data_IF_243784769852
#
_entry.id   IF_243784769852
#
_cell.length_a   1.000
_cell.length_b   1.000
_cell.length_c   1.000
_cell.angle_alpha   90.00
_cell.angle_beta   90.00
_cell.angle_gamma   90.00
#
_symmetry.space_group_name_H-M   'P 1'
#
loop_
_entity.id
_entity.type
_entity.pdbx_description
1 polymer ?
#
# COMPACT_ATOMS: atom_id res chain seq x y z
N UNK A 1 -29.69 -6.72 -4.06
CA UNK A 1 -29.76 -7.76 -4.81
C UNK A 1 -31.23 -8.21 -4.94
N UNK A 2 -32.15 -7.51 -4.68
CA UNK A 2 -33.83 -7.38 -4.56
C UNK A 2 -34.77 -6.33 -6.18
N UNK A 3 -34.02 -5.76 -6.32
CA UNK A 3 -34.39 -4.96 -7.85
C UNK A 3 -34.41 -5.88 -9.06
N UNK A 4 -33.46 -6.94 -8.93
CA UNK A 4 -33.96 -7.38 -10.37
C UNK A 4 -34.50 -8.65 -10.47
N UNK A 5 -35.30 -8.83 -9.14
CA UNK A 5 -36.18 -9.87 -8.99
C UNK A 5 -37.69 -9.38 -9.37
N UNK A 6 -37.62 -8.24 -8.94
CA UNK A 6 -39.04 -7.41 -9.21
C UNK A 6 -38.92 -6.87 -10.33
N UNK A 7 -37.77 -6.46 -11.11
CA UNK A 7 -37.83 -6.53 -12.31
C UNK A 7 -38.31 -7.79 -13.32
N UNK A 8 -37.66 -9.09 -13.22
CA UNK A 8 -38.46 -9.86 -13.63
C UNK A 8 -39.61 -10.01 -13.08
N UNK A 9 -40.00 -9.72 -11.68
CA UNK A 9 -41.86 -9.68 -11.88
C UNK A 9 -42.77 -9.08 -12.18
N UNK A 10 -42.08 -7.97 -13.32
CA UNK A 10 -42.60 -7.16 -14.09
C UNK A 10 -43.10 -5.39 -14.09
N UNK A 11 -42.11 -5.25 -12.67
CA UNK A 11 -42.62 -4.19 -11.75
C UNK A 11 -41.87 -2.86 -12.27
N UNK A 12 -42.56 -1.55 -12.54
CA UNK A 12 -42.36 -0.62 -13.10
C UNK A 12 -40.46 0.31 -12.15
N UNK A 13 -39.93 1.11 -12.98
CA UNK A 13 -38.91 1.30 -12.35
C UNK A 13 -39.22 2.44 -10.67
N UNK A 14 -40.20 2.99 -11.53
CA UNK A 14 -40.70 3.64 -10.11
C UNK A 14 -41.21 2.81 -8.78
N UNK A 15 -41.58 2.15 -8.95
CA UNK A 15 -42.01 0.84 -7.75
C UNK A 15 -41.09 0.53 -7.13
N UNK A 16 -40.09 0.00 -8.14
CA UNK A 16 -39.12 -0.49 -7.30
C UNK A 16 -38.43 0.69 -6.51
N UNK A 17 -37.91 1.61 -6.92
CA UNK A 17 -37.63 2.77 -6.17
C UNK A 17 -38.54 2.94 -4.88
N UNK A 18 -39.52 2.82 -4.69
CA UNK A 18 -40.31 3.18 -3.25
C UNK A 18 -39.80 1.62 -2.61
N UNK A 19 -39.91 0.34 -2.76
CA UNK A 19 -39.67 -1.09 -2.33
C UNK A 19 -38.21 -0.83 -1.97
N UNK A 20 -37.07 -0.50 -2.95
CA UNK A 20 -35.76 -0.90 -2.46
C UNK A 20 -35.05 0.39 -2.01
N UNK A 21 -35.78 1.78 -1.64
CA UNK A 21 -35.18 3.04 -1.24
C UNK A 21 -33.98 3.28 -1.61
N UNK A 22 -33.67 3.30 -3.33
CA UNK A 22 -33.07 3.06 -4.18
C UNK A 22 -33.19 3.93 -5.29
N UNK A 23 -32.57 5.26 -5.58
CA UNK A 23 -32.89 5.89 -7.08
C UNK A 23 -33.12 5.36 -8.33
N UNK A 24 -34.00 5.75 -8.81
CA UNK A 24 -34.11 5.80 -10.28
C UNK A 24 -32.88 5.07 -11.13
N UNK A 25 -31.78 5.88 -11.08
CA UNK A 25 -30.82 6.25 -11.63
C UNK A 25 -30.11 4.92 -11.45
N UNK A 26 -29.57 4.95 -10.51
CA UNK A 26 -28.96 3.30 -9.71
C UNK A 26 -29.59 2.32 -10.28
N UNK A 27 -31.01 2.19 -10.09
CA UNK A 27 -31.99 0.96 -10.86
C UNK A 27 -31.43 1.08 -12.39
N UNK A 28 -31.23 2.07 -13.28
CA UNK A 28 -31.29 1.71 -14.70
C UNK A 28 -30.13 1.63 -14.72
N UNK A 29 -28.88 2.52 -13.89
CA UNK A 29 -27.72 1.80 -14.43
C UNK A 29 -27.01 0.15 -14.37
N UNK A 30 -27.35 -0.50 -13.40
CA UNK A 30 -27.30 -1.72 -12.66
C UNK A 30 -28.44 -2.92 -13.75
N UNK A 31 -29.29 -2.13 -14.49
CA UNK A 31 -29.82 -3.07 -15.47
C UNK A 31 -29.48 -2.60 -16.49
N UNK A 32 -28.66 -2.05 -16.97
CA UNK A 32 -27.91 -1.63 -18.57
C UNK A 32 -26.93 -3.25 -17.98
N UNK A 33 -25.94 -2.55 -16.89
CA UNK A 33 -25.01 -3.41 -16.82
C UNK A 33 -25.25 -5.05 -17.04
N UNK A 34 -26.48 -5.17 -16.23
CA UNK A 34 -26.74 -6.56 -16.41
C UNK A 34 -27.26 -7.17 -17.67
N UNK A 35 -27.70 -6.28 -18.55
CA UNK A 35 -28.49 -6.60 -19.60
C UNK A 35 -26.90 -6.72 -21.08
N UNK A 36 -25.81 -6.04 -20.57
CA UNK A 36 -24.88 -6.19 -21.31
C UNK A 36 -23.82 -7.27 -20.74
N UNK A 37 -23.44 -7.33 -19.41
CA UNK A 37 -22.01 -8.21 -18.86
C UNK A 37 -22.79 -9.40 -17.72
N UNK A 38 -24.47 -9.19 -18.11
CA UNK A 38 -24.80 -10.50 -17.11
C UNK A 38 -24.73 -10.37 -15.57
N UNK A 39 -24.50 -11.07 -14.53
CA UNK A 39 -24.27 -11.34 -13.65
C UNK A 39 -23.11 -10.74 -13.14
N UNK A 40 -21.83 -10.63 -13.67
CA UNK A 40 -20.69 -10.22 -13.59
C UNK A 40 -21.08 -9.05 -13.70
N UNK A 41 -21.24 -8.18 -14.61
CA UNK A 41 -21.88 -6.60 -14.56
C UNK A 41 -22.47 -6.34 -13.27
N UNK A 42 -22.90 -6.87 -12.32
CA UNK A 42 -23.61 -6.25 -10.90
C UNK A 42 -22.46 -6.38 -9.84
N UNK A 43 -21.25 -7.37 -10.07
CA UNK A 43 -20.28 -6.71 -9.07
C UNK A 43 -19.26 -5.46 -9.71
N UNK A 44 -19.22 -5.18 -7.84
CA UNK A 44 -18.34 -3.78 -7.96
C UNK A 44 -16.87 -4.43 -8.77
N UNK A 45 -16.87 -3.47 -10.19
CA UNK A 45 -15.55 -3.24 -10.66
C UNK A 45 -14.44 -2.70 -9.45
N UNK A 46 -13.61 -3.17 -9.48
CA UNK A 46 -12.52 -2.34 -9.25
C UNK A 46 -12.06 -1.54 -10.39
N UNK A 47 -11.19 -0.30 -9.58
CA UNK A 47 -10.72 0.82 -10.23
C UNK A 47 -11.68 2.43 -10.35
N UNK A 48 -12.57 2.63 -9.03
CA UNK A 48 -13.03 3.94 -9.22
C UNK A 48 -12.24 4.84 -8.32
N UNK A 49 -11.12 4.38 -7.74
CA UNK A 49 -9.96 5.35 -7.58
C UNK A 49 -9.09 5.88 -8.71
N UNK A 50 -8.51 6.74 -7.92
CA UNK A 50 -7.85 7.44 -8.74
C UNK A 50 -6.24 6.66 -9.47
N UNK A 51 -6.64 6.72 -10.49
CA UNK A 51 -4.91 6.07 -11.00
C UNK A 51 -3.54 6.41 -10.81
N UNK A 52 -2.86 5.53 -10.33
CA UNK A 52 -1.47 5.90 -9.95
C UNK A 52 -1.00 6.62 -11.04
N UNK A 53 -0.17 7.89 -10.50
CA UNK A 53 0.59 8.64 -11.56
C UNK A 53 2.23 8.39 -12.43
N UNK A 54 2.36 7.02 -11.75
CA UNK A 54 3.85 6.74 -12.20
C UNK A 54 2.79 5.56 -13.15
N UNK A 55 3.48 5.20 -14.32
CA UNK A 55 3.10 3.91 -15.16
C UNK A 55 3.86 2.32 -14.11
N UNK A 56 3.50 0.92 -15.25
CA UNK A 56 4.20 0.29 -14.06
C UNK A 56 5.61 0.20 -14.78
N UNK A 57 6.10 0.44 -16.06
CA UNK A 57 7.15 0.80 -16.70
C UNK A 57 8.15 1.64 -15.38
N UNK A 58 7.53 2.97 -15.33
CA UNK A 58 8.25 4.10 -14.24
C UNK A 58 8.66 2.95 -13.06
N UNK A 59 7.65 2.68 -12.36
CA UNK A 59 7.88 1.90 -11.12
C UNK A 59 9.19 1.01 -11.62
N UNK A 60 9.11 0.19 -11.91
CA UNK A 60 10.35 -1.00 -12.57
C UNK A 60 11.56 0.02 -12.68
N UNK A 61 11.42 0.99 -13.55
CA UNK A 61 13.08 1.71 -13.79
C UNK A 61 13.42 2.67 -12.07
N UNK A 62 12.55 3.10 -11.66
CA UNK A 62 12.60 3.71 -10.15
C UNK A 62 13.48 2.28 -9.21
N UNK A 63 12.88 1.02 -9.63
CA UNK A 63 13.21 0.05 -8.67
C UNK A 63 15.08 -0.15 -8.93
N UNK A 64 15.46 0.34 -10.23
CA UNK A 64 16.20 -0.30 -10.65
C UNK A 64 17.13 1.06 -10.08
N UNK A 65 17.39 1.83 -10.05
CA UNK A 65 18.04 3.24 -9.67
C UNK A 65 17.81 2.59 -7.97
N UNK A 66 16.67 2.44 -7.29
CA UNK A 66 16.87 2.81 -5.93
C UNK A 66 17.52 1.04 -5.51
N UNK A 67 18.00 0.19 -6.27
CA UNK A 67 18.86 -0.87 -6.10
C UNK A 67 20.20 -0.33 -5.82
N UNK A 68 20.58 0.26 -6.40
CA UNK A 68 22.23 0.84 -6.50
C UNK A 68 21.78 2.31 -5.25
N UNK A 69 23.30 1.80 -4.42
CA UNK A 69 23.31 3.13 -3.23
C UNK A 69 23.56 4.60 -3.07
N UNK A 70 22.56 5.84 -2.90
CA UNK A 70 22.74 7.17 -3.50
C UNK A 70 24.43 7.37 -3.58
N UNK A 71 25.03 8.11 -4.25
CA UNK A 71 26.17 8.08 -4.37
C UNK A 71 26.23 10.19 -4.29
N UNK A 72 26.95 10.21 -3.32
CA UNK A 72 26.98 12.13 -2.63
C UNK A 72 28.14 12.18 -3.40
N UNK A 73 28.29 13.65 -3.62
CA UNK A 73 29.05 14.34 -4.55
C UNK A 73 30.67 14.00 -3.54
N UNK A 74 30.41 13.35 -2.61
CA UNK A 74 31.92 13.62 -1.54
C UNK A 74 32.69 12.20 -1.97
N UNK A 75 31.75 11.26 -2.90
CA UNK A 75 32.35 10.24 -2.89
C UNK A 75 31.39 8.89 -2.43
N UNK A 76 30.85 9.53 -0.85
CA UNK A 76 30.43 8.88 -0.38
C UNK A 76 29.13 8.08 -0.25
N UNK A 77 29.08 6.83 -0.37
CA UNK A 77 27.74 6.11 -0.69
C UNK A 77 26.78 6.00 0.49
N UNK A 78 25.32 6.17 0.45
CA UNK A 78 24.55 5.70 1.47
C UNK A 78 23.44 5.44 0.74
N UNK A 79 22.34 4.63 1.78
CA UNK A 79 21.00 4.52 1.43
C UNK A 79 20.14 5.57 1.49
N UNK A 80 19.12 5.43 -0.17
CA UNK A 80 17.99 6.61 0.09
C UNK A 80 17.65 6.67 1.20
N UNK A 81 17.10 8.47 1.33
CA UNK A 81 16.40 8.82 1.60
C UNK A 81 14.84 8.88 1.21
N UNK A 82 13.82 9.17 2.05
CA UNK A 82 12.55 9.72 1.23
C UNK A 82 12.35 11.00 0.42
N UNK A 83 13.10 11.78 1.29
CA UNK A 83 13.26 13.35 0.04
C UNK A 83 14.48 13.32 -0.99
N UNK A 84 15.06 12.49 -1.35
CA UNK A 84 16.20 11.93 -2.14
C UNK A 84 15.24 11.47 -3.58
N UNK A 85 14.20 10.40 -2.68
CA UNK A 85 13.52 9.70 -3.71
C UNK A 85 12.34 10.61 -4.42
N UNK A 86 11.70 11.65 -3.44
CA UNK A 86 11.16 12.56 -4.43
C UNK A 86 11.56 13.66 -5.05
N UNK A 87 12.99 14.27 -4.94
CA UNK A 87 13.56 14.92 -5.93
C UNK A 87 13.55 14.29 -7.02
N UNK A 88 13.95 13.20 -6.68
CA UNK A 88 14.27 11.59 -7.69
C UNK A 88 13.06 11.38 -8.88
N UNK A 89 12.03 11.36 -8.14
CA UNK A 89 10.44 11.37 -9.23
C UNK A 89 10.04 12.41 -9.49
N UNK A 90 10.44 13.67 -8.86
CA UNK A 90 10.04 15.19 -9.48
C UNK A 90 10.63 15.20 -11.27
N UNK A 91 12.18 15.27 -11.01
CA UNK A 91 12.91 15.73 -11.62
C UNK A 91 12.63 14.67 -12.75
N UNK A 92 12.74 12.79 -12.54
CA UNK A 92 12.64 12.47 -14.16
C UNK A 92 11.55 11.68 -14.45
N UNK A 93 10.75 12.35 -13.86
CA UNK A 93 9.12 11.64 -14.20
C UNK A 93 7.57 12.57 -14.06
N UNK A 94 8.40 13.90 -13.81
CA UNK A 94 7.53 15.23 -13.34
C UNK A 94 6.86 15.03 -12.75
N UNK A 95 6.42 14.41 -12.18
CA UNK A 95 5.71 13.93 -10.59
C UNK A 95 5.89 14.69 -9.53
N UNK A 96 5.26 15.67 -8.31
CA UNK A 96 5.25 15.55 -7.47
C UNK A 96 4.11 14.87 -6.65
N UNK A 97 5.26 14.37 -5.88
CA UNK A 97 4.10 13.54 -4.16
C UNK A 97 4.66 13.96 -3.01
N UNK A 98 3.94 13.53 -2.35
CA UNK A 98 3.75 13.97 -0.50
C UNK A 98 4.84 12.71 -0.19
N UNK A 99 5.96 13.07 1.25
CA UNK A 99 6.70 12.07 1.33
C UNK A 99 6.11 10.86 1.80
N UNK A 100 4.71 10.64 2.48
CA UNK A 100 3.76 9.82 2.97
C UNK A 100 3.83 8.68 1.87
N UNK A 101 3.20 9.29 0.31
CA UNK A 101 3.38 8.94 -0.28
C UNK A 101 4.05 7.54 -1.34
N UNK A 102 5.15 8.86 -0.92
CA UNK A 102 6.76 8.05 -1.42
C UNK A 102 6.88 7.39 -0.57
N UNK A 103 6.57 7.46 0.99
CA UNK A 103 7.41 5.66 1.44
C UNK A 103 6.32 4.67 0.90
N UNK A 104 5.10 4.93 1.00
CA UNK A 104 4.23 3.79 0.45
C UNK A 104 4.59 3.22 -1.01
N UNK A 105 5.14 4.12 -1.81
CA UNK A 105 5.74 3.39 -3.16
C UNK A 105 6.68 2.52 -2.87
N UNK A 106 7.84 3.15 -1.95
CA UNK A 106 9.09 2.33 -1.98
C UNK A 106 8.54 0.97 -1.13
N UNK A 107 7.65 1.04 -0.15
CA UNK A 107 7.22 -0.14 0.69
C UNK A 107 6.27 -1.21 -0.24
N UNK A 108 6.08 -0.53 -1.38
CA UNK A 108 5.06 -1.44 -2.59
C UNK A 108 6.36 -1.71 -3.26
N UNK A 109 7.75 -1.48 -3.47
CA UNK A 109 8.39 -1.90 -4.31
C UNK A 109 9.35 -3.00 -3.46
N UNK A 110 8.73 -3.20 -2.39
CA UNK A 110 9.53 -3.80 -1.60
C UNK A 110 10.77 -3.76 -0.71
N UNK A 111 10.78 -2.30 -0.88
CA UNK A 111 12.52 -1.65 0.27
C UNK A 111 12.19 -1.54 2.13
N UNK A 112 12.77 -2.09 2.43
CA UNK A 112 12.20 -1.83 4.21
C UNK A 112 13.70 -1.13 4.74
N UNK A 113 13.12 0.18 5.35
CA UNK A 113 14.41 1.11 5.97
C UNK A 113 14.95 0.34 7.07
N UNK A 114 16.55 0.43 6.49
CA UNK A 114 17.95 -0.23 7.40
C UNK A 114 17.51 0.90 8.25
N UNK A 115 17.50 0.61 9.52
CA UNK A 115 17.68 1.55 10.70
C UNK A 115 19.07 1.15 11.36
N UNK A 116 20.43 1.71 11.21
CA UNK A 116 21.69 1.38 11.74
C UNK A 116 21.65 0.84 13.37
N UNK A 117 21.92 0.21 13.60
CA UNK A 117 22.32 -0.33 15.41
C UNK A 117 23.54 0.47 15.40
N UNK A 118 24.19 0.88 15.77
CA UNK A 118 25.10 1.65 16.33
C UNK A 118 25.43 0.40 17.50
N UNK A 119 26.86 -0.44 17.66
CA UNK A 119 27.36 -1.32 18.50
C UNK A 119 29.03 -0.05 18.87
N UNK A 120 28.57 -0.06 19.79
CA UNK A 120 29.72 0.43 20.74
C UNK A 120 30.93 0.06 20.52
N UNK A 121 31.71 0.55 20.03
CA UNK A 121 33.37 -0.09 19.86
C UNK A 121 33.65 -0.91 20.99
N UNK A 122 33.88 -0.79 22.08
CA UNK A 122 33.83 -1.47 23.80
C UNK A 122 33.05 -2.50 23.64
N UNK A 123 31.72 -2.59 23.54
CA UNK A 123 30.87 -3.95 23.43
C UNK A 123 31.85 -5.26 22.93
N UNK A 124 32.08 -5.94 24.01
CA UNK A 124 32.31 -7.12 23.89
C UNK A 124 31.31 -8.11 24.18
N UNK A 125 31.13 -9.21 23.18
CA UNK A 125 30.04 -10.15 22.77
C UNK A 125 30.23 -10.96 23.62
N UNK A 126 31.53 -11.44 24.23
CA UNK A 126 31.25 -12.50 25.35
C UNK A 126 30.95 -12.19 26.79
N UNK A 127 31.28 -10.81 27.24
CA UNK A 127 30.69 -10.28 28.18
C UNK A 127 29.52 -9.58 28.77
N UNK A 128 29.09 -9.75 26.91
CA UNK A 128 26.92 -9.78 27.38
C UNK A 128 26.60 -10.95 27.02
N UNK A 129 27.25 -11.68 26.57
CA UNK A 129 26.51 -13.56 26.48
C UNK A 129 26.60 -13.82 28.17
N UNK A 130 27.72 -13.54 28.61
CA UNK A 130 27.62 -14.16 30.40
C UNK A 130 26.69 -13.40 30.94
N UNK A 131 27.13 -12.38 31.14
CA UNK A 131 25.74 -11.49 31.78
C UNK A 131 24.17 -11.58 31.47
N UNK A 132 23.61 -12.11 30.02
CA UNK A 132 22.59 -12.84 30.36
C UNK A 132 22.19 -14.30 30.62
N UNK A 133 23.25 -14.59 30.99
CA UNK A 133 23.22 -16.06 31.26
C UNK A 133 23.17 -16.19 32.78
N UNK A 134 23.50 -15.15 33.66
CA UNK A 134 23.83 -14.77 34.62
C UNK A 134 22.12 -14.40 35.14
N UNK A 135 21.86 -13.93 34.27
CA UNK A 135 20.24 -13.30 34.41
C UNK A 135 19.39 -14.31 34.63
N UNK A 136 19.59 -15.31 33.57
CA UNK A 136 18.83 -16.83 33.13
C UNK A 136 19.06 -17.08 34.57
N UNK A 137 20.10 -17.57 35.29
CA UNK A 137 20.40 -18.53 36.53
C UNK A 137 20.09 -17.41 37.18
N UNK A 138 19.87 -16.17 37.63
CA UNK A 138 19.05 -15.40 38.78
C UNK A 138 17.79 -15.68 38.19
N UNK A 139 16.94 -15.87 37.47
CA UNK A 139 15.70 -15.03 37.29
C UNK A 139 14.53 -16.38 37.58
N UNK A 140 14.26 -16.63 38.81
CA UNK A 140 13.40 -16.84 39.42
C UNK A 140 11.85 -15.62 39.54
N UNK A 141 11.62 -15.27 38.13
CA UNK A 141 10.25 -14.61 38.33
C UNK A 141 9.71 -14.64 37.27
N UNK A 142 8.27 -15.15 38.27
CA UNK A 142 6.82 -15.63 37.58
C UNK A 142 6.50 -14.56 36.57
N UNK A 143 6.02 -14.42 35.57
CA UNK A 143 5.33 -13.07 34.76
C UNK A 143 4.02 -14.00 34.57
N UNK A 144 2.89 -14.01 34.39
CA UNK A 144 1.43 -14.76 33.80
C UNK A 144 1.43 -14.04 32.43
N UNK A 145 1.03 -14.19 31.66
CA UNK A 145 0.34 -13.70 30.03
C UNK A 145 -0.93 -13.50 30.22
#
# INVERSE_FOLDING_TARGET
MHYLLLLKEGYKDRDIEKICHTSKSSVSFWHCRFKEEGFEGLCDKKGRGKKAKLSEENLKELYLILDKPYTMENGYTRGWQTKDVQILIKSKFGVLYGSRHIRRIISNLGFVRLVPRPRHKRRNQKDVDEFKEQLKKNSKVWIKT
#
